data_IF_166311266333
#
_entry.id   IF_166311266333
#
_cell.length_a   1.000
_cell.length_b   1.000
_cell.length_c   1.000
_cell.angle_alpha   90.00
_cell.angle_beta   90.00
_cell.angle_gamma   90.00
#
_symmetry.space_group_name_H-M   'P 1'
#
loop_
_entity.id
_entity.type
_entity.pdbx_description
1 polymer ?
#
# COMPACT_ATOMS: atom_id res chain seq x y z
N UNK A 1 0.65 -11.73 26.34
CA UNK A 1 1.93 -11.81 24.87
C UNK A 1 2.71 -11.57 25.21
N UNK A 2 3.76 -12.28 25.32
CA UNK A 2 5.76 -12.41 25.73
C UNK A 2 6.16 -11.69 25.36
N UNK A 3 6.72 -11.05 25.86
CA UNK A 3 7.51 -9.80 25.82
C UNK A 3 8.90 -10.46 24.78
N UNK A 4 8.87 -11.02 23.68
CA UNK A 4 9.39 -11.75 23.24
C UNK A 4 10.28 -10.79 22.28
N UNK A 5 9.81 -9.91 21.74
CA UNK A 5 10.26 -8.37 21.24
C UNK A 5 11.47 -7.74 21.97
N UNK A 6 11.06 -7.70 23.17
CA UNK A 6 12.21 -7.04 24.14
C UNK A 6 13.61 -7.28 23.97
N UNK A 7 13.97 -8.47 23.84
CA UNK A 7 15.23 -8.98 24.04
C UNK A 7 16.00 -8.58 22.55
N UNK A 8 15.20 -8.40 21.70
CA UNK A 8 15.47 -8.32 19.83
C UNK A 8 16.68 -7.78 19.96
N UNK A 9 17.99 -7.77 19.73
CA UNK A 9 19.21 -7.17 19.41
C UNK A 9 18.64 -5.86 18.43
N UNK A 10 18.99 -5.16 18.74
CA UNK A 10 18.52 -3.87 17.50
C UNK A 10 20.11 -4.13 17.18
N UNK A 11 20.29 -4.38 15.87
CA UNK A 11 21.70 -3.62 15.48
C UNK A 11 21.79 -3.00 15.05
N UNK A 12 22.83 -2.33 14.31
CA UNK A 12 22.87 -1.01 14.07
C UNK A 12 22.79 -0.82 11.97
N UNK A 13 23.17 -2.31 11.87
CA UNK A 13 22.71 -2.59 10.33
C UNK A 13 21.90 -3.71 10.14
N UNK A 14 21.14 -3.82 9.20
CA UNK A 14 20.54 -5.20 9.01
C UNK A 14 21.38 -5.93 7.28
N UNK A 15 21.41 -7.27 7.17
CA UNK A 15 21.81 -7.48 6.02
C UNK A 15 20.62 -7.56 5.19
N UNK A 16 19.30 -7.33 4.95
CA UNK A 16 18.25 -6.81 4.34
C UNK A 16 17.48 -5.90 5.31
N UNK A 17 17.39 -5.32 4.58
CA UNK A 17 16.73 -3.74 4.95
C UNK A 17 15.03 -3.84 3.76
N UNK A 18 14.14 -4.19 4.00
CA UNK A 18 12.85 -4.18 3.03
C UNK A 18 11.38 -3.41 3.51
N UNK A 19 10.96 -3.21 2.11
CA UNK A 19 10.03 -2.41 2.73
C UNK A 19 8.76 -2.91 1.85
N UNK A 20 7.64 -2.99 2.28
CA UNK A 20 6.42 -3.51 1.26
C UNK A 20 5.20 -2.35 1.60
N UNK A 21 4.69 -1.87 0.45
CA UNK A 21 3.58 -1.01 0.48
C UNK A 21 3.90 0.15 1.35
N UNK A 22 4.81 0.92 1.85
CA UNK A 22 4.83 1.51 3.05
C UNK A 22 5.26 2.79 2.76
N UNK A 23 3.99 3.64 3.38
CA UNK A 23 4.25 5.05 2.84
C UNK A 23 5.21 6.10 3.73
N UNK A 24 6.38 4.79 4.80
CA UNK A 24 7.09 5.61 5.58
C UNK A 24 8.29 6.17 4.42
N UNK A 25 8.39 5.20 2.99
CA UNK A 25 9.29 5.77 1.88
C UNK A 25 8.66 6.70 0.83
N UNK A 26 8.41 7.91 1.22
CA UNK A 26 7.71 8.68 1.35
C UNK A 26 8.86 10.10 0.20
N UNK A 27 10.31 10.33 0.28
CA UNK A 27 10.98 11.05 -0.20
C UNK A 27 12.41 10.28 -0.18
N UNK A 28 13.00 11.34 -0.99
CA UNK A 28 14.29 11.12 -0.99
C UNK A 28 15.20 10.72 0.39
N UNK A 29 14.95 11.56 1.15
CA UNK A 29 16.09 11.49 2.64
C UNK A 29 15.09 9.90 3.65
N UNK A 30 13.69 9.50 3.37
CA UNK A 30 13.37 8.44 3.76
C UNK A 30 13.98 6.71 3.50
N UNK A 31 14.30 7.51 1.56
CA UNK A 31 14.70 6.23 0.95
C UNK A 31 16.38 6.13 0.86
N UNK A 32 17.24 7.28 1.40
CA UNK A 32 18.46 7.09 2.21
C UNK A 32 18.47 6.36 3.44
N UNK A 33 17.44 6.73 4.63
CA UNK A 33 17.71 6.27 5.40
C UNK A 33 17.89 4.68 5.53
N UNK A 34 16.97 4.25 4.37
CA UNK A 34 16.75 2.41 3.97
C UNK A 34 18.29 1.91 3.56
N UNK A 35 18.73 2.80 2.91
CA UNK A 35 19.92 2.47 2.24
C UNK A 35 21.46 2.37 3.47
N UNK A 36 20.97 3.35 4.33
CA UNK A 36 22.20 3.71 5.35
C UNK A 36 21.51 2.59 6.46
N UNK A 37 20.42 1.97 6.85
CA UNK A 37 20.17 1.16 7.87
C UNK A 37 20.40 -0.26 7.01
N UNK A 38 21.06 -0.84 6.01
CA UNK A 38 21.81 -1.90 5.18
C UNK A 38 23.20 -2.10 5.39
N UNK A 39 23.79 -3.18 5.49
CA UNK A 39 24.95 -3.46 4.98
C UNK A 39 24.87 -4.42 3.80
N UNK A 40 23.92 -5.00 3.52
CA UNK A 40 23.71 -5.91 2.60
C UNK A 40 22.97 -5.41 1.52
N UNK A 41 21.45 -5.90 1.41
CA UNK A 41 20.28 -5.30 0.35
C UNK A 41 19.60 -4.09 0.83
N UNK A 42 18.96 -3.75 0.10
CA UNK A 42 17.86 -2.87 0.08
C UNK A 42 16.69 -3.77 -0.92
N UNK A 43 15.43 -3.95 -0.02
CA UNK A 43 14.53 -4.19 -1.56
C UNK A 43 13.03 -3.09 -0.92
N UNK A 44 12.89 -2.83 -2.03
CA UNK A 44 11.66 -1.92 -1.81
C UNK A 44 10.34 -2.96 -2.51
N UNK A 45 9.14 -3.14 -2.71
CA UNK A 45 7.81 -3.00 -3.02
C UNK A 45 6.52 -2.46 -2.81
N UNK A 46 6.33 -1.92 -4.09
CA UNK A 46 5.24 -0.76 -4.53
C UNK A 46 4.53 -1.40 -5.34
N UNK A 47 2.92 -0.66 -5.86
CA UNK A 47 2.71 -1.05 -7.13
C UNK A 47 3.57 0.04 -8.21
N UNK A 48 3.51 -0.93 -8.93
CA UNK A 48 3.79 -0.70 -10.81
C UNK A 48 2.71 0.14 -11.76
N UNK A 49 1.59 0.00 -11.23
CA UNK A 49 0.82 0.10 -12.44
C UNK A 49 -0.60 0.70 -11.23
N UNK A 50 -1.44 2.10 -11.48
CA UNK A 50 -2.86 2.11 -10.83
C UNK A 50 -3.39 0.70 -10.26
N UNK A 51 -3.74 0.40 -8.95
CA UNK A 51 -4.32 -0.62 -8.94
C UNK A 51 -6.10 -0.49 -9.22
N UNK A 52 -6.67 -1.15 -9.67
CA UNK A 52 -8.05 -1.21 -10.01
C UNK A 52 -8.34 -2.16 -8.69
N UNK A 53 -8.89 -1.41 -7.42
CA UNK A 53 -9.21 -1.89 -6.43
C UNK A 53 -10.54 -2.02 -5.89
N UNK A 54 -11.37 -3.33 -6.80
CA UNK A 54 -12.96 -3.35 -6.86
C UNK A 54 -13.28 -1.81 -7.41
N UNK A 55 -14.23 -1.43 -6.09
CA UNK A 55 -14.84 -0.42 -6.02
C UNK A 55 -14.25 0.84 -5.77
N UNK A 56 -13.00 0.97 -5.02
CA UNK A 56 -12.16 1.85 -4.43
C UNK A 56 -12.49 3.34 -5.02
N UNK A 57 -12.07 3.60 -6.63
CA UNK A 57 -12.46 4.63 -7.68
C UNK A 57 -13.52 5.52 -6.89
N UNK A 58 -14.79 4.22 -6.96
CA UNK A 58 -16.36 5.10 -6.88
C UNK A 58 -16.05 5.72 -5.58
N UNK A 59 -15.64 5.03 -4.36
CA UNK A 59 -15.63 5.11 -2.81
C UNK A 59 -15.00 6.23 -2.42
N UNK A 60 -13.64 6.91 -3.18
CA UNK A 60 -13.04 8.01 -3.25
C UNK A 60 -13.92 8.91 -3.97
N UNK A 61 -14.05 8.73 -4.92
CA UNK A 61 -15.33 9.86 -5.94
C UNK A 61 -16.56 10.42 -4.94
N UNK A 62 -17.23 9.05 -4.32
CA UNK A 62 -18.87 9.87 -3.45
C UNK A 62 -18.00 10.22 -2.14
N UNK A 63 -16.61 10.15 -1.27
CA UNK A 63 -16.69 10.65 -0.64
C UNK A 63 -15.63 12.20 -0.36
N UNK A 64 -15.33 11.61 -1.76
CA UNK A 64 -13.96 13.37 -1.48
C UNK A 64 -14.84 14.28 -2.76
N UNK A 65 -15.41 14.43 -3.77
CA UNK A 65 -16.18 14.67 -4.25
C UNK A 65 -15.20 14.87 -5.78
N UNK A 66 -13.71 14.18 -5.43
CA UNK A 66 -13.06 14.27 -6.74
C UNK A 66 -12.57 12.98 -7.49
N UNK A 67 -12.00 13.21 -8.74
CA UNK A 67 -11.46 11.74 -9.90
C UNK A 67 -9.98 11.57 -8.45
N UNK A 68 -9.69 9.98 -8.36
CA UNK A 68 -8.41 9.21 -7.82
C UNK A 68 -7.83 9.52 -8.55
N UNK A 69 -6.67 10.13 -8.20
CA UNK A 69 -5.37 10.28 -9.01
C UNK A 69 -4.30 9.29 -8.40
N UNK A 70 -3.84 7.97 -9.24
CA UNK A 70 -2.81 7.32 -8.74
C UNK A 70 -1.58 8.12 -8.99
N UNK A 71 -0.60 8.10 -7.79
CA UNK A 71 0.70 8.31 -7.94
C UNK A 71 1.42 8.07 -8.63
N UNK A 72 2.05 8.49 -9.73
CA UNK A 72 3.49 7.70 -10.46
C UNK A 72 4.21 7.07 -9.24
N UNK A 73 4.65 6.10 -8.92
CA UNK A 73 5.41 6.33 -8.12
C UNK A 73 6.95 5.63 -8.19
N UNK A 74 6.96 4.02 -8.69
CA UNK A 74 8.49 3.38 -8.56
C UNK A 74 9.04 4.30 -9.69
N UNK A 75 9.18 5.20 -10.78
CA UNK A 75 10.11 5.39 -11.41
C UNK A 75 10.34 6.48 -10.84
N UNK A 76 9.98 7.60 -9.76
CA UNK A 76 10.84 8.68 -9.30
C UNK A 76 11.71 7.76 -8.06
N UNK A 77 11.30 6.71 -7.69
CA UNK A 77 12.52 6.29 -6.86
C UNK A 77 13.73 5.56 -7.72
N UNK A 78 12.82 4.75 -8.61
CA UNK A 78 14.61 4.06 -9.70
C UNK A 78 15.56 5.63 -10.06
N UNK A 79 14.89 6.52 -10.87
CA UNK A 79 15.55 7.79 -10.98
C UNK A 79 16.28 8.30 -9.79
N UNK A 80 15.63 8.50 -8.63
CA UNK A 80 16.24 9.36 -7.64
C UNK A 80 17.22 8.08 -7.06
N UNK A 81 17.24 7.02 -7.06
CA UNK A 81 18.26 6.18 -6.57
C UNK A 81 19.59 6.20 -7.65
N UNK A 82 19.06 6.64 -8.92
CA UNK A 82 20.21 6.34 -9.82
C UNK A 82 20.94 8.20 -9.74
N UNK A 83 20.50 9.12 -9.04
CA UNK A 83 21.15 10.23 -9.20
C UNK A 83 22.36 10.14 -7.76
N UNK A 84 21.86 9.05 -7.11
CA UNK A 84 22.64 8.82 -6.07
C UNK A 84 23.86 7.69 -5.64
N UNK A 85 23.64 7.32 -7.54
CA UNK A 85 24.90 6.55 -8.04
C UNK A 85 24.94 4.87 -7.50
N UNK A 86 23.20 4.61 -7.05
CA UNK A 86 22.95 3.57 -6.84
C UNK A 86 21.93 2.81 -7.82
N UNK A 87 22.40 2.13 -8.35
CA UNK A 87 21.84 1.24 -9.68
C UNK A 87 21.01 0.11 -9.07
N UNK A 88 19.82 0.18 -8.84
CA UNK A 88 18.63 -0.51 -8.40
C UNK A 88 18.29 -1.79 -9.89
N UNK A 89 18.23 -3.03 -9.65
CA UNK A 89 17.03 -4.07 -9.88
C UNK A 89 15.99 -3.41 -10.24
N UNK A 90 14.92 -4.01 -11.28
CA UNK A 90 13.85 -3.94 -11.41
C UNK A 90 12.93 -4.84 -11.16
N UNK A 91 11.98 -5.38 -10.76
CA UNK A 91 11.23 -6.85 -11.24
C UNK A 91 10.08 -6.37 -11.30
N UNK A 92 8.82 -7.00 -11.80
CA UNK A 92 7.49 -6.38 -12.11
C UNK A 92 6.39 -7.80 -12.65
N UNK A 93 5.89 -7.61 -11.62
CA UNK A 93 4.50 -9.02 -11.94
C UNK A 93 3.49 -8.52 -12.21
N UNK A 94 2.27 -9.47 -12.43
CA UNK A 94 0.94 -8.64 -12.81
C UNK A 94 0.54 -9.64 -11.69
N UNK A 95 -0.54 -9.37 -10.63
CA UNK A 95 -1.51 -9.70 -10.04
C UNK A 95 -3.02 -9.70 -10.34
N UNK A 96 -3.82 -10.67 -9.67
CA UNK A 96 -5.41 -10.36 -9.91
C UNK A 96 -5.63 -11.56 -8.85
N UNK A 97 -6.55 -11.07 -7.68
CA UNK A 97 -6.83 -11.40 -6.35
C UNK A 97 -8.38 -10.97 -6.36
N UNK A 98 -9.09 -12.01 -5.85
CA UNK A 98 -9.97 -12.08 -5.53
C UNK A 98 -10.20 -12.02 -3.62
N UNK A 99 -11.01 -10.82 -3.26
CA UNK A 99 -10.91 -10.95 -2.36
C UNK A 99 -12.51 -11.36 -1.29
N UNK A 100 -12.68 -11.83 -0.58
CA UNK A 100 -14.28 -12.07 -0.01
C UNK A 100 -14.44 -11.71 1.67
N UNK A 101 -15.08 -10.79 1.75
CA UNK A 101 -15.13 -10.24 3.17
C UNK A 101 -16.57 -11.15 3.52
N UNK A 102 -16.46 -11.20 4.73
CA UNK A 102 -18.04 -12.02 5.59
C UNK A 102 -19.31 -11.09 5.86
N UNK A 103 -18.80 -9.50 6.12
CA UNK A 103 -19.91 -9.27 6.75
C UNK A 103 -19.44 -7.63 6.01
N UNK A 104 -20.66 -6.92 6.03
CA UNK A 104 -20.54 -5.57 5.09
C UNK A 104 -19.83 -4.78 6.17
N UNK A 105 -19.94 -4.61 8.00
CA UNK A 105 -18.79 -3.85 8.71
C UNK A 105 -17.26 -4.20 8.20
N UNK A 106 -16.86 -5.62 7.19
CA UNK A 106 -15.88 -6.15 6.98
C UNK A 106 -15.34 -4.86 5.40
N UNK A 107 -16.43 -4.92 4.83
CA UNK A 107 -16.50 -4.06 3.87
C UNK A 107 -16.08 -2.59 4.20
N UNK A 108 -16.81 -1.89 4.84
CA UNK A 108 -16.56 -1.20 5.60
C UNK A 108 -15.44 -0.52 6.03
N UNK A 109 -14.64 -1.29 6.92
CA UNK A 109 -13.51 -1.39 7.87
C UNK A 109 -12.26 -1.08 6.61
N UNK A 110 -12.42 -2.06 5.53
CA UNK A 110 -11.16 -2.11 4.54
C UNK A 110 -11.36 -0.82 4.39
N UNK A 111 -12.09 -0.04 3.66
CA UNK A 111 -12.29 1.30 2.41
C UNK A 111 -12.22 2.57 3.70
N UNK A 112 -12.78 2.31 4.66
CA UNK A 112 -12.11 3.46 5.92
C UNK A 112 -10.47 3.73 5.74
N UNK A 113 -10.01 2.45 6.07
CA UNK A 113 -8.40 2.29 6.23
C UNK A 113 -8.24 2.76 5.41
N UNK A 114 -8.33 2.56 3.70
CA UNK A 114 -7.99 3.08 2.52
C UNK A 114 -8.21 4.70 2.46
N UNK A 115 -9.21 5.28 2.75
CA UNK A 115 -9.55 6.96 2.90
C UNK A 115 -8.75 6.99 3.90
N UNK A 116 -8.36 6.86 5.33
CA UNK A 116 -7.43 7.62 6.40
C UNK A 116 -5.83 8.08 5.60
N UNK A 117 -5.51 7.01 4.27
CA UNK A 117 -4.18 7.53 3.86
C UNK A 117 -4.16 8.96 2.43
N UNK A 118 -5.73 9.40 2.71
CA UNK A 118 -6.24 10.38 1.84
C UNK A 118 -7.19 12.24 2.83
N UNK A 119 -7.61 11.33 3.62
CA UNK A 119 -8.45 12.43 4.56
C UNK A 119 -8.80 11.53 5.72
N UNK A 120 -9.34 12.90 7.14
CA UNK A 120 -9.89 12.39 8.22
C UNK A 120 -11.35 11.42 8.44
N UNK A 121 -11.45 10.43 8.66
CA UNK A 121 -12.90 9.53 7.84
C UNK A 121 -13.86 9.85 9.18
N UNK A 122 -14.95 10.56 8.95
CA UNK A 122 -15.66 11.31 10.00
C UNK A 122 -16.93 10.31 10.06
N UNK A 123 -17.82 9.91 10.99
CA UNK A 123 -19.23 9.12 11.19
C UNK A 123 -19.86 9.46 9.91
N UNK A 124 -20.33 10.58 9.22
CA UNK A 124 -21.06 10.76 8.30
C UNK A 124 -20.10 9.84 6.86
N UNK A 125 -18.94 9.77 6.56
CA UNK A 125 -18.12 9.07 5.51
C UNK A 125 -18.62 7.69 5.60
N UNK A 126 -18.33 7.18 7.22
CA UNK A 126 -18.79 5.99 7.47
C UNK A 126 -20.23 5.23 7.21
N UNK A 127 -21.48 6.12 7.49
CA UNK A 127 -22.31 6.17 6.98
C UNK A 127 -22.80 6.31 5.79
N UNK A 128 -22.22 6.90 4.66
CA UNK A 128 -21.96 6.53 3.39
C UNK A 128 -21.64 5.48 2.46
N UNK A 129 -20.46 5.17 3.53
CA UNK A 129 -20.02 3.58 3.12
C UNK A 129 -20.88 2.40 3.51
N UNK A 130 -21.20 2.69 4.56
CA UNK A 130 -22.09 1.64 4.98
C UNK A 130 -23.71 1.59 3.87
N UNK A 131 -24.23 2.72 3.40
CA UNK A 131 -24.94 3.08 2.84
C UNK A 131 -24.58 2.02 1.19
N UNK A 132 -23.39 2.52 0.44
CA UNK A 132 -22.82 2.00 -0.24
C UNK A 132 -22.94 0.41 -0.11
N UNK A 133 -22.27 0.42 0.53
CA UNK A 133 -22.08 -1.69 0.54
C UNK A 133 -23.50 -2.00 0.99
N UNK A 134 -24.28 -1.35 1.40
CA UNK A 134 -26.02 -2.13 1.70
C UNK A 134 -26.36 -2.24 0.34
N UNK A 135 -25.97 -1.97 -0.85
CA UNK A 135 -26.61 -2.14 -2.27
C UNK A 135 -25.78 -3.02 -2.99
N UNK A 136 -24.48 -3.21 -2.05
CA UNK A 136 -23.32 -4.40 -2.94
C UNK A 136 -22.97 -5.64 -2.68
N UNK A 137 -23.83 -6.13 -1.29
CA UNK A 137 -23.77 -7.45 -0.95
C UNK A 137 -24.41 -8.42 -1.98
N UNK A 138 -23.77 -8.94 -1.74
CA UNK A 138 -24.43 -10.68 -2.29
C UNK A 138 -25.52 -11.08 -1.77
N UNK A 139 -26.06 -11.85 -1.68
CA UNK A 139 -27.36 -12.42 -0.90
C UNK A 139 -26.87 -13.57 0.02
N UNK A 140 -25.65 -13.95 -0.13
CA UNK A 140 -25.59 -14.81 1.38
C UNK A 140 -24.72 -13.65 2.01
N UNK A 141 -24.60 -12.21 2.06
CA UNK A 141 -24.53 -11.22 2.84
C UNK A 141 -22.62 -10.79 2.98
N UNK A 142 -22.34 -11.72 2.10
CA UNK A 142 -21.06 -11.15 1.75
C UNK A 142 -20.00 -10.43 1.24
N UNK A 143 -19.55 -9.58 0.57
CA UNK A 143 -18.67 -8.94 -0.30
C UNK A 143 -17.36 -9.47 -1.08
N UNK A 144 -17.92 -9.88 -2.32
CA UNK A 144 -16.44 -9.89 -2.80
C UNK A 144 -16.19 -8.87 -4.05
N UNK A 145 -15.01 -7.88 -3.62
CA UNK A 145 -14.11 -7.27 -4.69
C UNK A 145 -12.53 -8.00 -5.45
N UNK A 146 -12.20 -7.79 -6.44
CA UNK A 146 -11.31 -7.80 -7.24
C UNK A 146 -10.40 -6.66 -7.54
N UNK A 147 -9.00 -7.21 -7.18
CA UNK A 147 -8.11 -6.68 -7.43
C UNK A 147 -6.82 -6.67 -8.80
N UNK A 148 -6.89 -5.86 -9.71
CA UNK A 148 -5.89 -6.29 -10.61
C UNK A 148 -4.87 -5.35 -10.78
N UNK A 149 -3.70 -5.62 -11.33
CA UNK A 149 -2.55 -4.45 -11.44
C UNK A 149 -0.97 -4.97 -11.46
N UNK A 150 -0.32 -4.23 -11.69
CA UNK A 150 1.26 -4.71 -11.49
C UNK A 150 1.85 -4.78 -10.14
N UNK A 151 2.60 -5.18 -9.60
CA UNK A 151 3.73 -4.74 -8.85
C UNK A 151 4.57 -4.77 -9.35
N UNK A 152 6.21 -3.81 -8.75
CA UNK A 152 7.31 -4.06 -8.91
C UNK A 152 8.12 -4.13 -7.65
N UNK A 153 9.32 -4.78 -7.69
CA UNK A 153 10.27 -4.64 -6.64
C UNK A 153 11.51 -3.80 -7.46
N UNK A 154 11.66 -2.78 -6.85
CA UNK A 154 12.84 -2.55 -6.30
C UNK A 154 13.91 -3.05 -5.59
N UNK A 155 15.40 -3.29 -6.38
CA UNK A 155 16.50 -4.05 -4.85
C UNK A 155 17.58 -3.71 -5.35
N UNK A 156 18.42 -3.52 -4.79
CA UNK A 156 20.03 -3.49 -4.60
C UNK A 156 21.15 -3.67 -3.47
N UNK A 157 22.33 -3.50 -3.54
CA UNK A 157 23.06 -3.99 -3.32
C UNK A 157 23.81 -2.91 -2.58
N UNK A 158 24.14 -2.07 -1.42
CA UNK A 158 24.71 -1.08 -0.41
C UNK A 158 26.03 -1.18 -1.06
#
# INVERSE_FOLDING_TARGET
>A
MSDDWAEFPLHDKYDLVYSTWSGAVKDPASLMKMHEASRGYCALELGASPSKEGDFDKIYTMIMGDELRYPGNYLNILTTLYDYGIYANLETWGYDTVTKYQTKEDAVELRKNGLEAYTHVTDEMIEQLRQFFQAKMNPDGTYTTRAKGVSCMLWWHV
#
